data_IF_480955940724
#
_entry.id   IF_480955940724
#
_cell.length_a   1.000
_cell.length_b   1.000
_cell.length_c   1.000
_cell.angle_alpha   90.00
_cell.angle_beta   90.00
_cell.angle_gamma   90.00
#
_symmetry.space_group_name_H-M   'P 1'
#
loop_
_entity.id
_entity.type
_entity.pdbx_description
1 polymer ?
#
# COMPACT_ATOMS: atom_id res chain seq x y z
N UNK A 1 22.46 -69.27 7.45
CA UNK A 1 21.58 -68.40 7.46
C UNK A 1 21.80 -66.59 7.57
N UNK A 2 22.57 -66.09 6.39
CA UNK A 2 22.91 -64.62 6.43
C UNK A 2 21.97 -63.94 6.17
N UNK A 3 21.17 -63.01 7.66
CA UNK A 3 20.54 -61.64 7.50
C UNK A 3 21.31 -60.58 7.26
N UNK A 4 21.05 -59.99 6.55
CA UNK A 4 21.43 -58.47 5.80
C UNK A 4 20.86 -57.65 6.56
N UNK A 5 21.88 -56.62 7.50
CA UNK A 5 21.59 -55.48 7.86
C UNK A 5 21.80 -54.15 7.44
N UNK A 6 21.32 -53.40 6.36
CA UNK A 6 21.23 -52.54 5.45
C UNK A 6 21.25 -51.15 6.82
N UNK A 7 22.13 -50.83 7.01
CA UNK A 7 21.89 -49.54 7.34
C UNK A 7 21.43 -48.36 6.64
N UNK A 8 19.67 -47.60 6.86
CA UNK A 8 19.65 -46.82 6.33
C UNK A 8 19.94 -45.38 7.28
N UNK A 9 20.84 -44.88 7.30
CA UNK A 9 21.02 -43.46 7.27
C UNK A 9 19.67 -42.73 6.88
N UNK A 10 18.67 -42.45 7.98
CA UNK A 10 17.78 -41.28 7.45
C UNK A 10 17.83 -40.31 8.03
N UNK A 11 18.26 -39.43 6.70
CA UNK A 11 18.89 -38.15 7.03
C UNK A 11 17.57 -37.30 7.23
N UNK A 12 17.38 -37.36 8.88
CA UNK A 12 16.22 -36.25 9.00
C UNK A 12 16.27 -34.87 9.23
N UNK A 13 15.32 -34.71 8.00
CA UNK A 13 15.09 -33.48 7.64
C UNK A 13 14.23 -32.83 8.61
N UNK A 14 14.59 -32.25 9.72
CA UNK A 14 13.72 -31.25 10.78
C UNK A 14 13.18 -30.32 9.73
N UNK A 15 12.16 -30.12 9.88
CA UNK A 15 11.36 -29.12 9.45
C UNK A 15 11.61 -28.36 10.80
N UNK A 16 11.75 -27.32 10.67
CA UNK A 16 11.75 -25.89 12.13
C UNK A 16 10.39 -25.95 11.71
N UNK A 17 9.78 -26.53 12.95
CA UNK A 17 8.55 -26.29 13.53
C UNK A 17 8.43 -24.80 13.60
N UNK A 18 7.82 -23.65 13.46
CA UNK A 18 7.13 -22.43 13.32
C UNK A 18 6.33 -22.03 14.70
N UNK A 19 7.17 -22.23 16.02
CA UNK A 19 7.18 -22.50 17.24
C UNK A 19 6.74 -20.91 17.73
N UNK A 20 5.70 -19.91 17.96
CA UNK A 20 5.15 -19.17 18.61
C UNK A 20 6.41 -19.09 19.56
N UNK A 21 7.02 -17.78 19.87
CA UNK A 21 7.99 -17.16 20.70
C UNK A 21 6.94 -16.90 22.16
N UNK A 22 7.13 -17.33 22.89
CA UNK A 22 6.49 -16.75 24.32
C UNK A 22 7.01 -15.43 24.63
N UNK A 23 8.06 -14.65 24.42
CA UNK A 23 8.62 -13.92 24.82
C UNK A 23 7.53 -12.46 24.49
N UNK A 24 7.11 -12.73 23.42
CA UNK A 24 6.09 -11.63 22.97
C UNK A 24 4.61 -12.17 23.00
N UNK A 25 4.59 -12.61 24.19
CA UNK A 25 2.89 -13.11 24.59
C UNK A 25 2.59 -11.35 25.01
N UNK A 26 2.90 -10.99 25.87
CA UNK A 26 2.28 -9.64 26.52
C UNK A 26 2.36 -8.39 25.25
N UNK A 27 2.84 -8.54 24.20
CA UNK A 27 3.28 -7.49 23.17
C UNK A 27 1.97 -7.87 21.99
N UNK A 28 1.92 -9.02 22.05
CA UNK A 28 0.63 -9.63 21.24
C UNK A 28 -0.71 -9.29 21.90
N UNK A 29 -0.74 -9.59 22.86
CA UNK A 29 -2.25 -9.33 23.47
C UNK A 29 -2.43 -7.59 23.78
N UNK A 30 -1.34 -6.76 23.81
CA UNK A 30 -1.42 -5.24 23.35
C UNK A 30 -1.60 -4.76 22.35
N UNK A 31 -1.00 -5.52 21.51
CA UNK A 31 -1.19 -5.67 19.96
C UNK A 31 -2.87 -5.52 19.58
N UNK A 32 -3.36 -6.60 20.10
CA UNK A 32 -4.74 -6.98 19.95
C UNK A 32 -5.64 -6.32 20.73
N UNK A 33 -5.33 -5.56 21.80
CA UNK A 33 -6.04 -4.48 22.83
C UNK A 33 -6.11 -3.30 21.89
N UNK A 34 -5.00 -2.98 21.44
CA UNK A 34 -4.51 -1.37 20.63
C UNK A 34 -5.45 -1.44 19.07
N UNK A 35 -5.62 -2.92 18.73
CA UNK A 35 -6.78 -2.48 17.55
C UNK A 35 -7.90 -3.65 17.41
N UNK A 36 -8.26 -3.79 18.90
CA UNK A 36 -9.84 -4.45 18.95
C UNK A 36 -9.45 -5.94 18.09
N UNK A 37 -8.99 -6.36 18.32
CA UNK A 37 -8.44 -7.82 17.41
C UNK A 37 -9.62 -9.14 18.28
N UNK A 38 -10.13 -9.63 17.93
CA UNK A 38 -10.84 -10.43 18.49
C UNK A 38 -10.85 -11.71 17.72
N UNK A 39 -10.52 -13.38 18.02
CA UNK A 39 -10.59 -14.47 17.27
C UNK A 39 -11.72 -15.87 18.14
N UNK A 40 -12.18 -15.92 17.18
CA UNK A 40 -13.60 -16.84 17.74
C UNK A 40 -12.82 -17.74 18.21
N UNK A 41 -11.81 -18.93 17.58
CA UNK A 41 -11.34 -20.19 17.56
C UNK A 41 -9.66 -19.91 17.85
N UNK A 42 -9.74 -21.10 18.69
CA UNK A 42 -8.31 -20.73 19.28
C UNK A 42 -7.01 -21.20 18.46
N UNK A 43 -7.20 -22.08 17.20
CA UNK A 43 -6.94 -22.46 15.87
C UNK A 43 -6.40 -20.77 15.25
N UNK A 44 -7.28 -20.50 15.00
CA UNK A 44 -7.26 -18.97 14.09
C UNK A 44 -6.15 -18.03 15.46
N UNK A 45 -6.18 -17.98 16.29
CA UNK A 45 -5.67 -16.87 17.10
C UNK A 45 -3.94 -17.48 16.79
N UNK A 46 -4.41 -19.10 17.05
CA UNK A 46 -2.05 -19.21 16.30
C UNK A 46 -2.05 -19.00 15.67
N UNK A 47 -2.84 -19.72 14.62
CA UNK A 47 -2.36 -18.74 12.93
C UNK A 47 -2.03 -17.61 12.34
N UNK A 48 -2.88 -16.22 13.12
CA UNK A 48 -2.74 -14.95 13.47
C UNK A 48 -1.49 -14.52 13.58
N UNK A 49 -1.58 -15.00 14.97
CA UNK A 49 0.22 -14.93 15.89
C UNK A 49 1.05 -15.56 15.06
N UNK A 50 1.30 -15.76 14.39
CA UNK A 50 2.56 -16.48 13.62
C UNK A 50 2.84 -15.94 12.35
N UNK A 51 1.43 -15.29 11.81
CA UNK A 51 1.63 -14.13 10.69
C UNK A 51 2.21 -12.68 11.25
N UNK A 52 1.97 -12.53 13.21
CA UNK A 52 1.89 -11.45 12.92
C UNK A 52 3.49 -11.32 13.83
N UNK A 53 3.95 -12.47 14.01
CA UNK A 53 5.53 -12.17 14.43
C UNK A 53 6.20 -12.48 13.12
N UNK A 54 5.67 -12.84 12.35
CA UNK A 54 6.86 -13.37 11.02
C UNK A 54 6.43 -11.56 10.34
N UNK A 55 5.55 -11.07 10.47
CA UNK A 55 5.21 -9.56 9.95
C UNK A 55 6.20 -8.66 10.89
N UNK A 56 6.13 -8.74 12.25
CA UNK A 56 7.43 -8.27 13.41
C UNK A 56 9.14 -7.80 13.16
N UNK A 57 9.05 -9.29 12.42
CA UNK A 57 10.49 -9.69 12.27
C UNK A 57 10.99 -8.99 10.43
N UNK A 58 9.83 -8.97 9.93
CA UNK A 58 9.87 -8.45 8.67
C UNK A 58 9.98 -6.92 8.74
N UNK A 59 9.30 -6.44 9.50
CA UNK A 59 9.33 -4.69 10.03
C UNK A 59 10.67 -4.75 10.84
N UNK A 60 11.25 -5.31 11.72
CA UNK A 60 12.43 -5.36 12.40
C UNK A 60 13.22 -4.98 11.63
N UNK A 61 13.92 -6.16 10.36
CA UNK A 61 14.73 -6.27 9.85
C UNK A 61 15.04 -5.43 8.44
N UNK A 62 13.79 -4.70 8.10
CA UNK A 62 13.63 -3.50 7.21
C UNK A 62 14.18 -2.18 8.08
N UNK A 63 13.47 -2.12 9.13
CA UNK A 63 13.92 -0.83 9.87
C UNK A 63 15.13 -0.87 10.22
N UNK A 64 16.05 -2.09 10.29
CA UNK A 64 17.64 -1.74 10.73
C UNK A 64 18.00 -1.71 9.15
N UNK A 65 17.70 -1.98 8.04
CA UNK A 65 17.96 -1.58 6.44
C UNK A 65 18.08 0.37 6.48
N UNK A 66 16.95 0.17 6.96
CA UNK A 66 16.98 1.73 6.87
C UNK A 66 17.42 2.66 7.91
N UNK A 67 17.77 2.03 9.27
CA UNK A 67 18.45 2.69 10.23
C UNK A 67 20.10 3.03 9.39
N UNK A 68 20.25 2.13 8.38
CA UNK A 68 21.64 2.22 7.53
C UNK A 68 21.68 3.23 6.57
N UNK A 69 20.86 3.75 6.00
CA UNK A 69 20.47 4.27 5.05
C UNK A 69 20.02 3.86 3.54
N UNK A 70 19.90 2.59 3.64
CA UNK A 70 19.13 1.49 2.85
C UNK A 70 17.87 1.69 2.16
N UNK A 71 17.08 2.05 2.89
CA UNK A 71 15.71 2.95 2.92
C UNK A 71 15.14 4.31 3.15
N UNK A 72 14.41 4.89 1.97
CA UNK A 72 13.93 5.70 2.34
C UNK A 72 12.64 6.02 2.90
N UNK A 73 12.47 4.86 4.01
CA UNK A 73 10.96 4.65 4.67
C UNK A 73 10.95 3.82 5.66
N UNK A 74 10.54 4.07 6.72
CA UNK A 74 9.96 2.65 7.70
C UNK A 74 8.76 2.13 7.63
N UNK A 75 8.66 0.83 8.57
CA UNK A 75 7.72 0.32 8.45
C UNK A 75 7.11 -0.11 10.10
N UNK A 76 5.74 -0.40 10.24
CA UNK A 76 5.33 -0.23 11.29
C UNK A 76 4.23 -1.19 11.51
N UNK A 77 4.25 -1.88 12.86
CA UNK A 77 3.12 -2.89 13.44
C UNK A 77 1.78 -2.30 13.21
N UNK A 78 0.90 -1.99 12.23
CA UNK A 78 -0.06 -1.68 12.17
C UNK A 78 -1.51 -2.69 12.56
N UNK A 79 -2.73 -2.21 12.34
CA UNK A 79 -3.56 -3.28 12.45
C UNK A 79 -4.03 -4.32 11.46
N UNK A 80 -3.17 -4.32 10.17
CA UNK A 80 -3.00 -5.41 9.10
C UNK A 80 -1.82 -6.40 9.22
N UNK A 81 -1.41 -5.87 10.81
CA UNK A 81 0.12 -6.75 11.28
C UNK A 81 -0.29 -8.26 11.26
N UNK A 82 -1.42 -8.78 11.43
CA UNK A 82 -1.89 -10.35 11.49
C UNK A 82 -2.56 -10.55 9.81
N UNK A 83 -2.30 -10.03 9.00
CA UNK A 83 -2.87 -11.04 7.57
C UNK A 83 -1.36 -10.82 6.83
N UNK A 84 -1.71 -11.87 6.14
CA UNK A 84 -0.79 -11.75 4.62
C UNK A 84 -0.79 -10.75 3.76
N UNK A 85 0.09 -10.90 2.64
CA UNK A 85 -0.43 -10.01 1.33
C UNK A 85 -1.08 -10.52 0.31
N UNK A 86 -1.34 -11.74 0.54
CA UNK A 86 -2.61 -12.12 -0.38
C UNK A 86 -3.96 -12.25 0.61
N UNK A 87 -4.15 -11.62 1.89
CA UNK A 87 -5.41 -11.45 2.47
C UNK A 87 -5.75 -9.80 2.46
N UNK A 88 -4.82 -9.47 2.63
CA UNK A 88 -4.53 -8.27 2.15
C UNK A 88 -4.98 -7.59 0.82
N UNK A 89 -4.52 -8.18 0.06
CA UNK A 89 -5.01 -7.75 -1.87
C UNK A 89 -6.43 -8.08 -1.78
N UNK A 90 -6.59 -9.78 -1.63
CA UNK A 90 -7.87 -9.97 -1.85
C UNK A 90 -8.98 -8.97 -1.07
N UNK A 91 -8.80 -9.01 0.27
CA UNK A 91 -9.80 -8.58 1.16
C UNK A 91 -9.74 -6.67 1.00
N UNK A 92 -8.95 -5.94 0.61
CA UNK A 92 -8.38 -4.61 0.84
C UNK A 92 -7.91 -4.16 -1.15
N UNK A 93 -7.60 -4.61 -2.33
CA UNK A 93 -7.35 -4.52 -3.14
C UNK A 93 -8.20 -4.79 -4.29
N UNK A 94 -9.47 -4.56 -4.57
CA UNK A 94 -10.91 -5.10 -5.81
C UNK A 94 -10.15 -4.45 -7.01
N UNK A 95 -9.16 -3.37 -7.21
CA UNK A 95 -9.40 -2.90 -8.59
C UNK A 95 -9.51 -3.78 -9.66
N UNK A 96 -10.34 -3.59 -10.67
CA UNK A 96 -10.51 -4.54 -11.93
C UNK A 96 -9.94 -3.03 -12.69
N UNK A 97 -9.08 -3.55 -13.85
CA UNK A 97 -8.32 -2.51 -14.53
C UNK A 97 -8.75 -2.70 -16.60
N UNK A 98 -9.56 -2.05 -16.58
CA UNK A 98 -9.94 -1.91 -18.11
C UNK A 98 -8.45 -2.43 -18.82
N UNK A 99 -8.25 -3.26 -20.21
CA UNK A 99 -7.56 -2.96 -21.33
C UNK A 99 -7.01 -1.96 -21.62
N UNK A 100 -5.74 -0.99 -21.63
CA UNK A 100 -5.09 -0.10 -21.70
C UNK A 100 -6.15 0.68 -23.54
N UNK A 101 -6.35 -0.69 -24.33
CA UNK A 101 -6.96 -0.18 -25.31
C UNK A 101 -8.08 0.18 -25.72
N UNK A 102 -8.80 -0.02 -24.75
CA UNK A 102 -10.34 0.57 -23.78
C UNK A 102 -10.09 1.58 -23.63
N UNK A 103 -9.08 2.40 -23.82
CA UNK A 103 -8.86 3.43 -22.67
C UNK A 103 -9.47 5.03 -23.45
N UNK A 104 -10.38 6.06 -23.73
CA UNK A 104 -10.09 7.21 -24.17
C UNK A 104 -9.22 8.29 -23.46
N UNK A 105 -8.27 8.40 -24.13
CA UNK A 105 -6.99 9.21 -23.12
C UNK A 105 -7.37 10.24 -24.31
N UNK A 106 -8.16 11.81 -23.13
CA UNK A 106 -8.29 13.11 -24.22
C UNK A 106 -7.36 13.86 -22.96
N UNK A 107 -6.63 13.43 -21.95
CA UNK A 107 -5.78 14.84 -21.80
C UNK A 107 -4.74 15.23 -23.03
N UNK A 108 -4.54 16.61 -22.67
CA UNK A 108 -3.38 17.02 -23.28
C UNK A 108 -2.66 17.87 -22.49
N UNK A 109 -1.23 17.73 -21.81
CA UNK A 109 -0.55 18.60 -21.17
C UNK A 109 -0.05 19.56 -22.01
N UNK A 110 0.80 20.54 -21.20
CA UNK A 110 1.30 22.00 -21.81
C UNK A 110 2.68 21.62 -21.09
N UNK A 111 3.42 21.30 -22.02
CA UNK A 111 5.16 21.41 -21.41
C UNK A 111 5.89 22.45 -21.01
N UNK A 112 5.02 23.55 -21.32
CA UNK A 112 5.86 24.54 -20.76
C UNK A 112 5.03 25.13 -19.87
N UNK A 113 4.33 24.85 -19.42
CA UNK A 113 3.60 25.31 -17.66
C UNK A 113 4.46 25.33 -17.00
N UNK A 114 4.77 26.32 -15.94
CA UNK A 114 5.71 25.93 -14.97
C UNK A 114 4.53 26.04 -13.50
N UNK A 115 4.50 24.95 -13.10
CA UNK A 115 3.62 23.89 -12.07
C UNK A 115 4.79 24.31 -10.69
N UNK A 116 4.10 24.25 -9.71
CA UNK A 116 4.99 24.26 -8.42
C UNK A 116 5.40 23.08 -8.18
N UNK A 117 6.89 23.26 -7.46
CA UNK A 117 7.53 22.25 -6.72
C UNK A 117 6.71 21.26 -5.69
N UNK A 118 5.73 21.54 -4.50
CA UNK A 118 5.55 21.09 -4.00
C UNK A 118 3.80 21.59 -4.03
N UNK A 119 2.93 20.60 -3.71
CA UNK A 119 1.48 20.89 -3.54
C UNK A 119 1.17 20.36 -2.93
N UNK A 120 0.00 20.35 -2.08
CA UNK A 120 -0.49 19.40 -1.01
C UNK A 120 -2.47 20.12 -0.93
N UNK A 121 -3.04 19.75 -1.75
CA UNK A 121 -4.92 20.06 -1.73
C UNK A 121 -5.38 19.60 -0.28
N UNK A 122 -4.51 18.84 0.68
CA UNK A 122 -5.29 19.15 2.14
C UNK A 122 -5.10 20.28 2.41
N UNK A 123 -4.13 21.37 2.25
CA UNK A 123 -4.45 22.37 2.69
C UNK A 123 -5.06 23.59 2.37
N UNK A 124 -5.64 23.21 1.30
CA UNK A 124 -6.25 23.85 0.59
C UNK A 124 -8.02 22.98 1.23
N UNK A 125 -8.25 22.66 2.01
CA UNK A 125 -9.16 21.94 2.05
C UNK A 125 -10.29 21.09 0.98
N UNK A 126 -9.50 20.82 0.05
CA UNK A 126 -10.07 19.88 -1.02
C UNK A 126 -10.16 18.46 -0.74
N UNK A 127 -9.93 17.83 0.27
CA UNK A 127 -9.54 16.45 0.82
C UNK A 127 -10.27 15.84 1.72
N UNK A 128 -11.15 15.56 2.00
CA UNK A 128 -12.06 14.80 3.34
C UNK A 128 -10.88 13.94 3.81
N UNK A 129 -11.40 13.85 5.47
CA UNK A 129 -11.33 12.66 6.08
C UNK A 129 -10.85 11.39 5.66
N UNK A 130 -9.62 10.47 5.95
CA UNK A 130 -9.36 8.94 5.42
C UNK A 130 -10.53 8.44 6.04
N UNK A 131 -11.02 7.41 4.82
CA UNK A 131 -11.69 6.39 5.25
C UNK A 131 -11.46 4.92 5.64
N UNK A 132 -12.00 4.01 6.28
CA UNK A 132 -11.71 2.48 6.34
C UNK A 132 -12.76 2.05 5.58
N UNK A 133 -11.94 1.43 4.84
CA UNK A 133 -12.83 0.32 3.82
C UNK A 133 -12.86 -1.03 4.58
N UNK A 134 -14.08 -1.54 4.86
CA UNK A 134 -14.24 -3.20 5.20
C UNK A 134 -14.20 -3.79 3.78
N UNK A 135 -13.70 -3.80 2.86
CA UNK A 135 -13.71 -4.53 1.58
C UNK A 135 -14.93 -4.66 1.15
N UNK A 136 -15.88 -3.62 1.56
CA UNK A 136 -16.64 -3.23 0.07
C UNK A 136 -16.25 -1.29 -0.16
N UNK A 137 -16.01 -1.17 -1.05
CA UNK A 137 -16.33 0.27 -1.63
C UNK A 137 -18.01 0.33 -2.01
N UNK A 138 -18.29 1.24 -1.00
CA UNK A 138 -20.03 1.61 -1.00
C UNK A 138 -20.14 3.46 -1.35
N UNK A 139 -20.77 3.20 -2.78
CA UNK A 139 -21.45 4.55 -3.05
C UNK A 139 -22.68 5.00 -1.97
N UNK A 140 -22.57 6.02 -0.84
CA UNK A 140 -24.09 6.63 -0.05
C UNK A 140 -23.79 7.82 -0.64
N UNK A 141 -24.80 7.99 -1.73
CA UNK A 141 -25.88 9.22 -2.12
C UNK A 141 -26.14 10.58 -1.18
N UNK A 142 -26.14 10.23 0.13
CA UNK A 142 -26.25 11.39 1.11
C UNK A 142 -24.74 11.65 1.87
N UNK A 143 -23.26 11.43 0.97
CA UNK A 143 -22.14 11.92 0.79
C UNK A 143 -21.83 12.16 -0.40
N UNK A 144 -22.87 12.59 -1.16
CA UNK A 144 -22.80 13.22 -2.76
C UNK A 144 -22.31 14.73 -2.48
N UNK A 145 -20.94 14.98 -2.67
CA UNK A 145 -20.52 16.73 -2.62
C UNK A 145 -21.07 17.40 -4.02
N UNK A 146 -21.09 16.27 -4.83
CA UNK A 146 -21.35 17.12 -6.60
C UNK A 146 -21.79 16.39 -7.52
N UNK A 147 -22.09 16.53 -8.67
CA UNK A 147 -22.78 15.94 -9.68
C UNK A 147 -21.21 15.51 -10.67
N UNK A 148 -21.56 14.89 -11.38
CA UNK A 148 -20.35 14.41 -12.43
C UNK A 148 -20.64 14.64 -14.28
N UNK A 149 -20.28 15.66 -14.32
CA UNK A 149 -20.35 15.75 -16.26
C UNK A 149 -19.80 14.83 -16.58
N UNK A 150 -18.58 14.60 -16.81
CA UNK A 150 -17.43 13.55 -17.30
C UNK A 150 -16.67 13.67 -16.45
N UNK A 151 -15.85 12.83 -16.73
CA UNK A 151 -14.34 12.33 -16.57
C UNK A 151 -13.45 12.14 -17.82
N UNK A 152 -11.86 12.35 -16.87
CA UNK A 152 -10.77 12.33 -17.63
C UNK A 152 -9.39 11.82 -17.66
N UNK A 153 -9.25 10.76 -18.89
CA UNK A 153 -8.31 10.01 -18.32
C UNK A 153 -7.02 10.48 -19.15
N UNK A 154 -5.85 10.44 -18.58
CA UNK A 154 -4.21 11.00 -18.54
C UNK A 154 -3.62 9.38 -19.45
N UNK A 155 -2.64 9.58 -19.84
CA UNK A 155 -1.89 9.10 -20.96
C UNK A 155 -1.07 8.18 -19.74
N UNK A 156 -1.33 6.67 -20.33
CA UNK A 156 -0.40 5.62 -19.80
C UNK A 156 1.02 6.65 -19.45
N UNK A 157 1.30 5.33 -17.67
CA UNK A 157 2.69 6.15 -17.59
C UNK A 157 3.64 7.15 -17.69
N UNK A 158 2.85 8.50 -18.11
CA UNK A 158 3.11 9.81 -17.82
C UNK A 158 3.26 10.22 -16.35
N UNK A 159 4.11 10.47 -15.17
CA UNK A 159 3.99 11.20 -14.44
C UNK A 159 4.21 12.76 -14.41
N UNK A 160 4.24 13.06 -15.80
CA UNK A 160 4.67 14.49 -16.27
C UNK A 160 3.10 15.06 -16.25
N UNK A 161 2.63 14.17 -17.10
CA UNK A 161 0.74 14.81 -17.35
C UNK A 161 0.13 14.57 -16.21
N UNK A 162 0.33 12.91 -14.96
CA UNK A 162 -0.46 13.25 -13.73
C UNK A 162 0.06 14.46 -13.27
N UNK A 163 0.95 14.86 -12.89
CA UNK A 163 1.69 15.98 -11.81
C UNK A 163 1.04 17.27 -12.35
N UNK A 164 0.52 17.35 -13.44
CA UNK A 164 0.09 19.03 -14.31
C UNK A 164 -1.78 18.12 -14.29
N UNK A 165 -1.87 17.37 -14.20
CA UNK A 165 -3.35 17.34 -13.54
C UNK A 165 -3.79 17.39 -12.55
N UNK A 166 -2.91 17.12 -11.35
CA UNK A 166 -2.83 17.23 -10.20
C UNK A 166 -2.55 18.55 -9.50
N UNK A 167 -1.66 19.46 -10.20
CA UNK A 167 -1.60 20.54 -9.85
C UNK A 167 -2.81 21.72 -10.73
N UNK A 168 -3.42 21.08 -11.69
CA UNK A 168 -4.25 21.86 -12.26
C UNK A 168 -5.89 21.73 -12.67
N UNK A 169 -5.77 20.70 -12.45
CA UNK A 169 -7.12 20.07 -11.82
C UNK A 169 -7.52 19.37 -10.56
N UNK A 170 -6.76 18.83 -9.66
CA UNK A 170 -7.35 18.72 -8.03
C UNK A 170 -6.93 16.86 -7.46
N UNK A 171 -7.43 16.32 -6.85
CA UNK A 171 -6.83 15.15 -6.85
C UNK A 171 -6.99 14.15 -7.77
N UNK A 172 -6.35 13.12 -8.34
CA UNK A 172 -6.52 12.34 -9.76
C UNK A 172 -6.50 10.78 -8.61
N UNK A 173 -7.40 10.32 -9.26
CA UNK A 173 -7.42 8.81 -9.24
C UNK A 173 -6.62 7.97 -9.61
N UNK A 174 -5.85 6.93 -8.96
CA UNK A 174 -4.91 5.94 -9.70
C UNK A 174 -4.76 4.70 -9.05
N UNK A 175 -4.44 4.12 -10.03
CA UNK A 175 -4.07 2.81 -9.48
C UNK A 175 -2.43 2.35 -9.41
N UNK A 176 -2.18 1.25 -8.19
CA UNK A 176 -0.61 0.98 -7.86
C UNK A 176 -1.36 -0.51 -7.54
N UNK A 177 0.57 -0.99 -7.88
CA UNK A 177 1.02 -1.91 -7.14
C UNK A 177 0.73 -2.45 -5.42
N UNK A 178 -0.03 -2.92 -4.81
CA UNK A 178 0.13 -3.06 -3.45
C UNK A 178 0.04 -4.34 -2.79
N UNK A 179 0.45 -5.20 -3.35
CA UNK A 179 0.67 -6.56 -3.29
C UNK A 179 1.91 -7.39 -2.07
N UNK A 180 2.76 -6.15 -1.77
CA UNK A 180 3.95 -6.25 -1.38
C UNK A 180 3.65 -5.90 0.48
N UNK A 181 4.44 -6.75 1.47
CA UNK A 181 4.37 -6.63 2.81
C UNK A 181 4.99 -5.12 3.41
N UNK A 182 5.40 -4.47 2.66
CA UNK A 182 6.68 -3.36 2.81
C UNK A 182 5.36 -2.25 2.47
N UNK A 183 4.40 -2.53 1.12
CA UNK A 183 3.47 -1.57 0.95
C UNK A 183 1.83 -1.58 2.56
N UNK A 184 1.80 -2.90 2.69
CA UNK A 184 0.61 -2.66 4.05
C UNK A 184 1.22 -2.45 5.16
N UNK A 185 2.89 -2.68 5.60
CA UNK A 185 3.48 -2.22 6.76
C UNK A 185 3.45 -0.78 6.59
N UNK A 186 3.48 -0.38 5.50
CA UNK A 186 4.72 1.30 5.54
C UNK A 186 4.02 2.04 6.91
N UNK A 187 4.84 3.07 7.44
CA UNK A 187 4.85 3.77 8.53
C UNK A 187 4.94 5.10 7.84
N UNK A 188 6.33 5.56 7.57
CA UNK A 188 6.57 6.83 7.06
C UNK A 188 7.53 6.97 6.02
N UNK A 189 8.28 8.19 5.46
CA UNK A 189 9.40 8.28 4.41
C UNK A 189 8.69 8.16 3.41
N UNK A 190 9.44 8.44 1.96
CA UNK A 190 9.24 7.89 0.88
C UNK A 190 9.20 6.77 0.45
N UNK A 191 8.08 5.37 0.05
CA UNK A 191 8.06 4.28 0.19
C UNK A 191 9.06 4.28 -1.84
N UNK A 192 9.77 2.88 -1.44
CA UNK A 192 10.19 2.50 -3.22
C UNK A 192 10.43 1.12 -2.60
N UNK A 193 9.69 0.41 -3.25
CA UNK A 193 10.19 -0.82 -3.23
C UNK A 193 10.63 -1.28 -4.56
N UNK A 194 11.91 -2.31 -4.99
CA UNK A 194 12.44 -2.51 -5.97
C UNK A 194 11.60 -4.09 -6.84
N UNK A 195 11.02 -4.90 -5.84
CA UNK A 195 9.81 -5.50 -5.98
C UNK A 195 8.83 -4.91 -6.54
N UNK A 196 8.27 -3.44 -6.82
CA UNK A 196 6.99 -3.53 -7.25
C UNK A 196 6.82 -3.36 -8.44
N UNK A 197 5.71 -4.03 -9.01
CA UNK A 197 5.35 -3.81 -10.47
C UNK A 197 4.63 -2.84 -11.02
N UNK A 198 4.33 -2.82 -12.05
CA UNK A 198 3.16 -2.26 -12.77
C UNK A 198 1.77 -3.04 -12.92
N UNK A 199 1.70 -4.28 -12.55
CA UNK A 199 0.60 -5.07 -12.12
C UNK A 199 -0.62 -5.04 -11.19
N UNK A 200 -1.25 -3.40 -11.48
CA UNK A 200 -1.86 -2.70 -10.53
C UNK A 200 -3.30 -3.42 -10.06
N UNK A 201 -3.19 -3.30 -8.45
CA UNK A 201 -4.40 -3.95 -7.97
C UNK A 201 -5.09 -3.04 -7.38
N UNK A 202 -4.77 -1.90 -6.59
CA UNK A 202 -5.23 -1.28 -5.82
C UNK A 202 -5.61 0.16 -6.08
N UNK A 203 -6.80 0.58 -5.60
CA UNK A 203 -7.70 1.90 -6.19
C UNK A 203 -7.20 3.00 -4.70
N UNK A 204 -6.30 4.25 -5.67
CA UNK A 204 -5.88 5.32 -4.05
C UNK A 204 -6.19 6.88 -5.10
N UNK A 205 -5.92 7.59 -3.97
CA UNK A 205 -6.21 9.13 -4.85
C UNK A 205 -5.01 10.08 -4.40
N UNK A 206 -4.22 9.98 -5.75
CA UNK A 206 -3.30 11.29 -5.76
C UNK A 206 -3.64 12.42 -5.42
N UNK A 207 -3.54 13.27 -3.86
CA UNK A 207 -3.44 14.41 -3.40
C UNK A 207 -2.51 15.68 -3.25
N UNK A 208 -1.57 15.27 -3.82
CA UNK A 208 -0.62 16.06 -3.88
C UNK A 208 1.21 15.38 -4.67
N UNK A 209 2.05 16.32 -4.42
CA UNK A 209 3.24 15.69 -4.55
C UNK A 209 4.16 17.11 -4.45
N UNK A 210 5.24 16.33 -3.78
CA UNK A 210 6.73 17.22 -3.23
C UNK A 210 8.07 16.35 -3.61
N UNK A 211 9.37 17.10 -2.53
CA UNK A 211 10.00 16.25 -2.37
C UNK A 211 9.68 15.95 -0.81
N UNK A 212 11.41 14.99 -0.59
CA UNK A 212 11.52 14.90 1.32
C UNK A 212 12.76 14.41 0.76
N UNK A 213 13.72 15.12 1.44
CA UNK A 213 15.11 14.93 1.94
C UNK A 213 15.80 14.06 0.30
N UNK A 214 15.71 14.91 -1.05
CA UNK A 214 16.29 14.99 -2.20
C UNK A 214 15.21 13.65 -2.77
N UNK A 215 14.17 12.82 -1.90
CA UNK A 215 13.61 12.19 -3.15
C UNK A 215 12.01 12.58 -3.14
N UNK A 216 12.02 12.73 -4.63
CA UNK A 216 10.48 12.99 -5.31
C UNK A 216 9.58 12.17 -4.85
N UNK A 217 8.04 12.66 -4.35
CA UNK A 217 7.30 11.95 -4.00
C UNK A 217 5.66 12.48 -4.76
N UNK A 218 4.71 11.06 -4.56
CA UNK A 218 3.02 11.55 -4.76
C UNK A 218 2.81 11.45 -3.44
N UNK A 219 2.16 12.50 -3.07
CA UNK A 219 1.62 12.33 -1.54
C UNK A 219 -0.11 11.48 -1.80
N UNK A 220 -0.13 10.16 -1.64
CA UNK A 220 -1.29 9.18 -1.90
C UNK A 220 -2.27 9.25 -0.35
N UNK A 221 -3.34 9.38 -0.64
CA UNK A 221 -4.63 9.37 0.31
C UNK A 221 -4.81 7.74 0.16
N UNK A 222 -4.96 7.14 1.16
CA UNK A 222 -5.10 6.01 1.07
C UNK A 222 -6.58 5.26 1.73
N UNK A 223 -7.57 4.27 2.20
CA UNK A 223 -8.76 3.80 2.47
C UNK A 223 -8.57 2.72 3.40
N UNK A 224 -7.62 2.48 4.01
CA UNK A 224 -7.23 1.90 5.15
C UNK A 224 -7.17 2.26 6.59
N UNK A 225 -8.06 3.19 6.52
CA UNK A 225 -8.00 4.07 8.02
C UNK A 225 -6.79 4.56 8.50
N UNK A 226 -6.84 5.58 9.54
CA UNK A 226 -5.87 6.65 10.00
C UNK A 226 -4.81 5.65 10.54
N UNK A 227 -4.66 4.26 10.87
CA UNK A 227 -3.90 3.85 11.72
C UNK A 227 -2.88 2.98 10.68
N UNK A 228 -3.18 3.02 9.01
CA UNK A 228 -2.28 2.79 7.86
C UNK A 228 -1.22 3.76 7.79
N UNK A 229 0.13 3.67 7.57
CA UNK A 229 1.17 5.07 7.01
C UNK A 229 0.88 6.25 7.97
N UNK A 230 1.29 7.41 7.37
CA UNK A 230 1.26 8.51 8.13
C UNK A 230 -0.20 9.02 8.24
N UNK A 231 -1.01 8.81 9.10
CA UNK A 231 -2.60 9.05 9.28
C UNK A 231 -3.31 8.89 8.08
N UNK A 232 -2.92 7.45 7.61
CA UNK A 232 -4.23 6.93 5.97
C UNK A 232 -3.05 7.05 5.10
N UNK A 233 -1.90 8.09 4.93
CA UNK A 233 -1.60 8.73 4.15
C UNK A 233 -0.13 7.88 3.86
N UNK A 234 0.19 7.76 2.48
CA UNK A 234 1.50 7.22 1.96
C UNK A 234 2.51 7.99 0.92
N UNK A 235 3.70 8.34 1.23
CA UNK A 235 4.15 9.31 0.07
C UNK A 235 5.14 8.00 -0.76
N UNK A 236 4.68 8.12 -1.87
CA UNK A 236 5.26 7.27 -3.26
C UNK A 236 6.06 7.72 -3.77
N UNK A 237 7.26 6.70 -4.19
CA UNK A 237 8.60 7.72 -4.89
C UNK A 237 7.84 8.09 -6.67
N UNK A 238 8.10 9.26 -6.64
CA UNK A 238 8.11 9.97 -8.33
C UNK A 238 8.95 10.36 -8.87
N UNK A 239 8.87 10.02 -10.50
CA UNK A 239 10.31 10.44 -10.98
C UNK A 239 10.82 9.16 -10.99
N UNK A 240 10.21 8.14 -10.60
CA UNK A 240 11.24 6.72 -10.15
C UNK A 240 11.05 5.59 -11.25
N UNK A 241 10.50 5.76 -12.65
CA UNK A 241 10.46 4.56 -13.83
C UNK A 241 8.74 4.42 -13.14
N UNK A 242 7.92 5.52 -12.86
CA UNK A 242 6.40 5.02 -13.08
C UNK A 242 6.40 3.89 -11.71
N UNK A 243 6.65 4.42 -10.79
CA UNK A 243 6.80 3.02 -9.68
C UNK A 243 5.67 2.70 -9.20
N UNK A 244 5.48 1.87 -8.90
CA UNK A 244 4.32 0.43 -8.50
C UNK A 244 2.85 0.81 -9.63
N UNK A 245 3.85 1.12 -10.82
CA UNK A 245 2.39 1.80 -11.59
C UNK A 245 1.48 2.75 -11.46
N UNK A 246 1.85 3.36 -10.39
CA UNK A 246 1.27 4.75 -10.23
C UNK A 246 0.32 6.36 -11.36
N UNK A 247 1.17 6.03 -12.58
CA UNK A 247 1.11 6.61 -14.02
C UNK A 247 0.56 5.94 -14.72
N UNK A 248 -0.41 4.62 -14.74
CA UNK A 248 -0.93 3.66 -15.82
C UNK A 248 -2.37 3.82 -15.89
N UNK A 249 -2.76 4.00 -14.36
CA UNK A 249 -4.51 4.18 -15.01
C UNK A 249 -5.09 5.18 -13.73
N UNK A 250 -5.17 6.71 -14.58
CA UNK A 250 -4.84 7.94 -13.85
C UNK A 250 -6.04 8.43 -14.46
N UNK A 251 -7.42 9.13 -13.54
CA UNK A 251 -8.48 9.97 -14.15
C UNK A 251 -9.34 10.82 -12.75
N UNK A 252 -9.53 11.75 -13.41
CA UNK A 252 -10.27 13.00 -12.71
C UNK A 252 -11.60 13.08 -13.14
N UNK A 253 -12.50 13.08 -12.27
CA UNK A 253 -14.04 13.72 -12.57
C UNK A 253 -13.75 15.14 -12.85
N UNK A 254 -15.12 15.61 -14.06
CA UNK A 254 -15.35 16.85 -13.52
C UNK A 254 -16.88 16.95 -13.69
N UNK A 255 -17.21 18.50 -12.77
CA UNK A 255 -18.43 18.77 -12.25
C UNK A 255 -19.21 19.09 -13.28
#
# INVERSE_FOLDING_TARGET
>A
THWLLWALLACSCAAAQLHRDPTLDNHWDLWKKTYGKQYKEKNEEVARRLIWERNLKFVMLHNLEHSMGMHSYDLGMNHLGDMTSEEVTSLMSSLRVPSQWQRNVTYKSNPNEKLPDSLDWREKGCVTEVKYQDGKCRYDSKNRAATCSKYTELPFGSEDDLKEAVANKGPVSVAIDASHPSFFLYKSGVYYDPSCTQNVNHGVLVVGYGNLNGKDYWLVKNSWGINFGDKGYIRMARNSGNHCGIANYCSYPEI
#
